data_IF_258002407690
#
_entry.id   IF_258002407690
#
_cell.length_a   1.000
_cell.length_b   1.000
_cell.length_c   1.000
_cell.angle_alpha   90.00
_cell.angle_beta   90.00
_cell.angle_gamma   90.00
#
_symmetry.space_group_name_H-M   'P 1'
#
loop_
_entity.id
_entity.type
_entity.pdbx_description
1 polymer ?
#
# COMPACT_ATOMS: atom_id res chain seq x y z
N UNK A 1 -20.58 -21.32 -0.83
CA UNK A 1 -20.51 -19.95 -0.36
C UNK A 1 -20.51 -18.96 -1.60
N UNK A 2 -21.05 -17.84 -1.19
CA UNK A 2 -21.35 -16.60 -1.89
C UNK A 2 -20.21 -15.60 -1.42
N UNK A 3 -20.14 -14.79 -1.81
CA UNK A 3 -18.65 -13.98 -1.37
C UNK A 3 -18.88 -13.13 -0.79
N UNK A 4 -20.31 -12.84 -0.32
CA UNK A 4 -20.93 -12.17 0.94
C UNK A 4 -20.56 -13.03 2.20
N UNK A 5 -20.79 -14.29 2.63
CA UNK A 5 -20.61 -15.26 3.63
C UNK A 5 -19.14 -15.30 3.54
N UNK A 6 -18.19 -14.82 2.70
CA UNK A 6 -16.83 -15.36 2.92
C UNK A 6 -15.96 -13.94 3.62
N UNK A 7 -16.50 -12.88 3.19
CA UNK A 7 -15.91 -11.40 3.67
C UNK A 7 -16.62 -11.65 5.36
N UNK A 8 -18.00 -12.29 5.21
CA UNK A 8 -18.19 -12.04 6.84
C UNK A 8 -17.36 -12.93 8.07
N UNK A 9 -17.17 -14.11 7.10
CA UNK A 9 -16.18 -14.76 8.13
C UNK A 9 -14.56 -14.51 8.22
N UNK A 10 -14.12 -14.06 7.32
CA UNK A 10 -12.67 -13.63 7.12
C UNK A 10 -12.72 -12.41 8.38
N UNK A 11 -13.60 -11.09 8.33
CA UNK A 11 -13.66 -10.67 9.03
C UNK A 11 -13.59 -10.82 10.89
N UNK A 12 -14.87 -11.80 10.93
CA UNK A 12 -14.88 -12.48 11.76
C UNK A 12 -13.85 -13.25 12.65
N UNK A 13 -12.81 -13.95 11.58
CA UNK A 13 -12.05 -14.75 12.03
C UNK A 13 -10.48 -13.62 12.86
N UNK A 14 -10.36 -12.78 11.98
CA UNK A 14 -9.46 -11.56 12.02
C UNK A 14 -10.09 -10.78 13.49
N UNK A 15 -11.00 -10.74 14.08
CA UNK A 15 -11.29 -10.12 15.08
C UNK A 15 -10.76 -10.90 16.27
N UNK A 16 -10.86 -11.93 16.27
CA UNK A 16 -10.28 -13.19 17.24
C UNK A 16 -8.90 -13.43 17.32
N UNK A 17 -8.31 -12.28 16.63
CA UNK A 17 -6.64 -12.19 15.94
C UNK A 17 -6.05 -10.87 16.23
N UNK A 18 -6.42 -9.78 16.80
CA UNK A 18 -6.35 -8.49 16.97
C UNK A 18 -4.60 -7.90 17.67
N UNK A 19 -4.25 -9.28 18.09
CA UNK A 19 -3.49 -9.17 18.28
C UNK A 19 -1.94 -9.02 17.74
N UNK A 20 -2.25 -9.65 16.07
CA UNK A 20 -1.76 -9.63 14.79
C UNK A 20 -1.85 -8.18 14.16
N UNK A 21 -2.38 -7.69 14.14
CA UNK A 21 -3.15 -6.48 13.74
C UNK A 21 -2.17 -5.32 14.39
N UNK A 22 -1.89 -5.71 15.33
CA UNK A 22 -1.07 -4.64 16.49
C UNK A 22 0.37 -4.88 16.25
N UNK A 23 0.51 -5.97 16.11
CA UNK A 23 2.27 -6.42 15.74
C UNK A 23 2.52 -5.86 14.73
N UNK A 24 1.76 -6.60 13.41
CA UNK A 24 2.13 -5.60 11.92
C UNK A 24 1.96 -3.73 11.98
N UNK A 25 1.19 -3.63 13.02
CA UNK A 25 1.25 -2.14 12.77
C UNK A 25 2.29 -1.29 13.68
N UNK A 26 2.69 -1.97 14.94
CA UNK A 26 4.02 -1.82 15.73
C UNK A 26 5.05 -2.02 14.81
N UNK A 27 5.36 -2.71 13.73
CA UNK A 27 6.29 -3.34 12.69
C UNK A 27 6.29 -1.70 11.65
N UNK A 28 5.14 -1.16 11.00
CA UNK A 28 5.07 -0.50 10.64
C UNK A 28 5.62 0.86 10.42
N UNK A 29 4.99 1.01 12.13
CA UNK A 29 5.55 2.21 13.50
C UNK A 29 6.91 2.18 13.24
N UNK A 30 7.82 0.88 13.91
CA UNK A 30 9.45 0.90 13.86
C UNK A 30 9.90 1.21 12.62
N UNK A 31 9.38 0.86 11.49
CA UNK A 31 9.76 1.62 10.08
C UNK A 31 9.38 3.17 9.79
N UNK A 32 8.48 3.03 9.55
CA UNK A 32 7.88 4.79 9.40
C UNK A 32 8.47 5.54 10.70
N UNK A 33 8.60 5.75 11.72
CA UNK A 33 9.32 6.83 12.35
C UNK A 33 10.61 7.08 12.35
N UNK A 34 11.70 6.35 11.86
CA UNK A 34 12.91 6.53 11.90
C UNK A 34 12.62 7.77 10.32
N UNK A 35 12.06 7.27 9.76
CA UNK A 35 11.59 8.21 7.97
C UNK A 35 11.48 9.26 8.47
N UNK A 36 10.23 9.23 9.59
CA UNK A 36 9.76 10.51 9.39
C UNK A 36 10.53 11.44 10.35
N UNK A 37 11.01 10.61 10.88
CA UNK A 37 12.08 11.95 11.90
C UNK A 37 13.18 12.66 11.35
N UNK A 38 13.77 11.71 10.40
CA UNK A 38 14.89 12.24 9.35
C UNK A 38 14.27 13.48 8.24
N UNK A 39 12.93 13.68 7.80
CA UNK A 39 12.12 14.40 7.46
C UNK A 39 11.92 15.25 8.14
N UNK A 40 11.39 15.07 9.29
CA UNK A 40 11.03 16.18 10.50
C UNK A 40 12.46 17.03 10.66
N UNK A 41 13.58 16.54 11.16
CA UNK A 41 14.81 17.22 10.91
C UNK A 41 15.48 18.01 9.74
N UNK A 42 15.18 17.25 8.29
CA UNK A 42 15.43 18.21 7.38
C UNK A 42 14.11 19.41 7.19
N UNK A 43 12.96 19.04 7.78
CA UNK A 43 12.27 20.40 7.97
C UNK A 43 12.56 21.26 8.66
N UNK A 44 13.25 20.95 9.89
CA UNK A 44 13.58 22.00 11.35
C UNK A 44 14.80 22.70 10.26
N UNK A 45 15.68 21.98 9.92
CA UNK A 45 16.87 22.80 9.55
C UNK A 45 16.82 23.66 8.18
N UNK A 46 15.60 23.40 7.44
CA UNK A 46 15.10 24.81 6.68
C UNK A 46 14.50 25.26 6.94
N UNK A 47 13.37 25.48 8.16
CA UNK A 47 12.55 26.22 8.81
C UNK A 47 13.10 26.88 9.78
N UNK A 48 14.78 27.27 10.16
CA UNK A 48 15.01 27.47 11.07
C UNK A 48 14.61 29.20 11.23
N UNK A 49 14.63 30.01 11.98
CA UNK A 49 14.25 31.05 13.15
C UNK A 49 13.31 32.31 12.15
N UNK A 50 12.87 31.98 10.98
CA UNK A 50 11.95 32.67 10.31
C UNK A 50 10.66 32.69 10.54
N UNK A 51 9.95 33.79 9.90
CA UNK A 51 8.24 34.23 9.87
C UNK A 51 7.73 33.16 9.95
N UNK A 52 8.17 32.44 8.97
CA UNK A 52 7.34 31.42 8.15
C UNK A 52 7.07 29.98 8.68
N UNK A 53 7.50 30.04 10.05
CA UNK A 53 6.14 29.07 10.74
C UNK A 53 5.25 29.66 10.72
N UNK A 54 4.90 31.05 11.02
CA UNK A 54 3.68 31.69 11.40
C UNK A 54 2.53 31.32 10.05
N UNK A 55 3.40 31.60 8.91
CA UNK A 55 2.25 31.49 7.56
C UNK A 55 1.60 30.25 7.23
N UNK A 56 2.82 28.84 8.05
CA UNK A 56 3.15 27.88 7.57
C UNK A 56 1.76 26.88 8.73
N UNK A 57 1.24 27.97 9.74
CA UNK A 57 0.86 27.55 10.66
C UNK A 57 -1.02 28.05 10.45
N UNK A 58 -0.79 29.11 9.61
CA UNK A 58 -2.08 29.65 9.14
C UNK A 58 -2.18 29.13 7.88
N UNK A 59 -1.83 28.31 6.74
CA UNK A 59 -2.03 28.17 5.36
C UNK A 59 -1.03 27.70 4.88
N UNK A 60 -0.90 27.01 3.77
CA UNK A 60 0.43 26.21 3.37
C UNK A 60 0.32 27.67 2.37
N UNK A 61 2.24 27.99 2.47
CA UNK A 61 2.82 29.13 1.75
C UNK A 61 3.47 27.96 0.73
N UNK A 62 3.03 29.03 -0.65
CA UNK A 62 3.67 28.46 -1.94
C UNK A 62 4.44 29.31 -2.41
N UNK A 63 4.54 30.18 -1.78
CA UNK A 63 5.54 30.65 -2.14
C UNK A 63 7.02 30.11 -1.24
N UNK A 64 6.97 29.84 0.38
CA UNK A 64 8.10 28.79 0.69
C UNK A 64 8.07 27.57 0.09
N UNK A 65 7.48 26.71 -0.37
CA UNK A 65 7.27 25.83 -1.45
C UNK A 65 8.25 25.56 -2.34
N UNK A 66 8.01 26.84 -3.15
CA UNK A 66 8.45 27.28 -4.35
C UNK A 66 10.47 27.44 -4.34
N UNK A 67 10.82 28.10 -3.06
CA UNK A 67 12.35 28.37 -2.60
C UNK A 67 12.76 26.69 -2.08
N UNK A 68 11.99 25.89 -1.12
CA UNK A 68 12.24 24.56 -0.89
C UNK A 68 12.60 23.73 -2.11
N UNK A 69 11.32 23.62 -3.22
CA UNK A 69 11.99 22.41 -4.38
C UNK A 69 13.04 23.17 -4.65
N UNK A 70 13.51 24.51 -5.56
CA UNK A 70 14.33 24.93 -5.97
C UNK A 70 16.07 24.73 -5.04
N UNK A 71 16.31 24.98 -3.95
CA UNK A 71 16.97 24.40 -3.19
C UNK A 71 17.66 23.31 -2.34
N UNK A 72 17.06 21.86 -2.64
CA UNK A 72 17.23 20.76 -2.06
C UNK A 72 16.94 19.63 -3.06
N UNK A 73 18.03 18.55 -3.22
CA UNK A 73 18.08 17.03 -3.43
C UNK A 73 17.73 16.36 -2.09
N UNK A 74 16.80 15.02 -2.85
CA UNK A 74 16.24 14.44 -1.90
C UNK A 74 15.41 13.55 -1.35
N UNK A 75 14.56 13.11 0.02
CA UNK A 75 13.58 12.78 0.46
C UNK A 75 12.24 13.91 0.93
N UNK A 76 13.03 15.34 0.96
CA UNK A 76 12.23 16.18 1.12
C UNK A 76 11.00 16.69 -0.06
N UNK A 77 11.64 16.11 -1.46
CA UNK A 77 10.61 16.28 -2.62
C UNK A 77 9.47 15.08 -2.45
N UNK A 78 9.45 14.83 -1.94
CA UNK A 78 8.48 13.78 -1.52
C UNK A 78 7.29 14.85 -1.03
N UNK A 79 7.98 15.83 -0.45
CA UNK A 79 6.45 16.75 0.40
C UNK A 79 5.84 17.91 -0.91
N UNK A 80 4.90 17.49 -2.01
CA UNK A 80 4.23 18.42 -2.68
C UNK A 80 2.79 18.90 -2.04
N UNK A 81 2.47 20.02 -2.49
CA UNK A 81 1.22 20.69 -2.04
C UNK A 81 0.45 19.60 -1.34
N UNK A 82 0.03 19.19 -2.95
CA UNK A 82 -1.18 18.15 -3.23
C UNK A 82 -0.88 16.95 -2.53
N UNK A 83 0.12 16.98 -2.18
CA UNK A 83 0.63 15.54 -1.63
C UNK A 83 0.49 15.70 -0.05
N UNK A 84 0.10 16.89 0.42
CA UNK A 84 0.30 17.14 2.12
C UNK A 84 -0.93 17.26 2.51
N UNK A 85 -1.97 17.25 1.72
CA UNK A 85 -3.27 18.16 2.02
C UNK A 85 -4.40 16.44 1.69
N UNK A 86 -5.33 15.74 2.47
CA UNK A 86 -6.59 15.53 2.20
C UNK A 86 -6.60 14.20 1.58
N UNK A 87 -6.92 13.85 0.47
CA UNK A 87 -6.39 12.65 -0.25
C UNK A 87 -5.45 12.52 -1.29
N UNK A 88 -4.58 13.78 -1.44
CA UNK A 88 -3.64 13.99 -2.48
C UNK A 88 -2.42 13.20 -2.26
N UNK A 89 -1.91 13.14 -1.27
CA UNK A 89 -1.02 11.48 -1.33
C UNK A 89 -1.24 10.11 -1.34
N UNK A 90 -2.82 9.87 -0.82
CA UNK A 90 -3.05 8.51 -1.79
C UNK A 90 -3.51 8.39 -2.93
N UNK A 91 -3.75 9.37 -3.50
CA UNK A 91 -4.20 9.64 -5.10
C UNK A 91 -2.29 9.80 -5.92
N UNK A 92 -1.73 10.24 -5.49
CA UNK A 92 -0.42 10.56 -6.16
C UNK A 92 0.11 9.18 -5.62
N UNK A 93 0.53 8.88 -4.27
CA UNK A 93 1.36 7.58 -4.39
C UNK A 93 0.62 6.26 -5.18
N UNK A 94 -0.68 6.61 -5.16
CA UNK A 94 -1.71 5.17 -6.65
C UNK A 94 -1.14 5.32 -8.03
N UNK A 95 -0.88 6.78 -8.26
CA UNK A 95 -0.38 6.86 -9.55
C UNK A 95 0.79 6.43 -9.87
N UNK A 96 1.87 7.13 -8.78
CA UNK A 96 2.94 6.98 -8.74
C UNK A 96 3.82 5.65 -9.02
N UNK A 97 2.67 4.91 -8.07
CA UNK A 97 2.46 3.35 -7.91
C UNK A 97 2.13 2.72 -9.44
N UNK A 98 1.29 3.37 -10.02
CA UNK A 98 0.59 2.48 -11.53
C UNK A 98 1.65 3.47 -12.39
N UNK A 99 2.33 3.91 -12.30
CA UNK A 99 3.13 4.84 -13.02
C UNK A 99 4.59 4.32 -13.43
N UNK A 100 4.67 3.41 -11.92
CA UNK A 100 6.25 2.90 -11.67
C UNK A 100 7.44 3.66 -11.45
N UNK A 101 7.08 5.28 -11.07
CA UNK A 101 7.90 6.45 -10.99
C UNK A 101 8.30 6.15 -9.20
N UNK A 102 8.06 5.62 -8.52
CA UNK A 102 8.14 5.68 -7.17
C UNK A 102 9.74 4.67 -6.84
N UNK A 103 10.31 4.10 -8.09
CA UNK A 103 11.15 2.80 -7.89
C UNK A 103 12.59 3.68 -8.62
N UNK A 104 12.30 4.41 -9.67
CA UNK A 104 12.91 5.48 -10.36
C UNK A 104 13.74 6.23 -10.16
N UNK A 105 13.09 7.20 -8.92
CA UNK A 105 13.52 8.25 -8.84
C UNK A 105 14.28 8.13 -7.16
N UNK A 106 13.55 7.45 -6.33
CA UNK A 106 14.56 7.02 -5.15
C UNK A 106 15.16 6.15 -4.49
N UNK A 107 15.99 5.65 -4.72
CA UNK A 107 17.25 4.48 -4.62
C UNK A 107 17.03 4.20 -3.13
N UNK A 108 17.11 5.23 -2.19
CA UNK A 108 17.14 4.92 -0.20
C UNK A 108 15.76 4.29 -0.66
N UNK A 109 14.34 5.11 -0.88
CA UNK A 109 13.33 4.06 -0.72
C UNK A 109 13.33 2.52 -1.47
N UNK A 110 14.06 2.12 -2.20
CA UNK A 110 14.22 0.61 -2.62
C UNK A 110 14.95 -0.06 -1.07
N UNK A 111 15.92 0.42 -0.36
CA UNK A 111 16.08 -0.35 -0.06
C UNK A 111 15.68 -0.12 1.74
N UNK A 112 14.85 0.96 1.95
CA UNK A 112 13.54 0.89 2.85
C UNK A 112 12.49 0.04 2.61
N UNK A 113 12.04 -0.37 1.20
CA UNK A 113 10.91 -1.28 0.96
C UNK A 113 11.30 -2.33 1.24
N UNK A 114 12.19 -2.84 0.74
CA UNK A 114 12.80 -4.05 0.65
C UNK A 114 12.91 -4.72 2.14
N UNK A 115 13.86 -3.80 3.37
CA UNK A 115 13.68 -3.96 4.20
C UNK A 115 11.99 -4.17 5.11
N UNK A 116 11.49 -3.41 4.28
CA UNK A 116 9.51 -3.49 5.08
C UNK A 116 9.15 -4.75 4.51
N UNK A 117 9.58 -4.96 3.02
CA UNK A 117 9.59 -6.20 2.20
C UNK A 117 9.68 -7.64 3.18
N UNK A 118 11.01 -7.48 3.30
CA UNK A 118 11.09 -8.70 4.15
C UNK A 118 10.62 -9.01 5.71
N UNK A 119 10.62 -7.96 6.48
CA UNK A 119 10.17 -7.99 7.68
C UNK A 119 8.23 -8.27 7.16
N UNK A 120 7.68 -8.04 6.42
CA UNK A 120 6.24 -8.39 5.97
C UNK A 120 6.35 -9.71 5.61
N UNK A 121 6.98 -10.37 4.73
CA UNK A 121 7.25 -11.40 4.77
C UNK A 121 7.66 -12.79 5.82
N UNK A 122 8.14 -12.32 6.95
CA UNK A 122 8.77 -12.51 7.71
C UNK A 122 7.15 -12.98 8.83
N UNK A 123 6.54 -11.75 9.10
CA UNK A 123 5.17 -11.71 10.43
C UNK A 123 4.24 -12.45 9.24
N UNK A 124 3.82 -11.97 8.06
CA UNK A 124 2.43 -12.53 7.30
C UNK A 124 3.02 -14.13 7.34
N UNK A 125 4.27 -14.81 6.87
CA UNK A 125 3.96 -16.23 7.46
C UNK A 125 3.36 -16.71 9.10
N UNK A 126 4.17 -16.35 9.89
CA UNK A 126 2.99 -16.20 11.12
C UNK A 126 1.60 -16.19 11.44
N UNK A 127 1.61 -15.20 10.88
CA UNK A 127 -0.14 -14.03 10.87
C UNK A 127 -1.13 -15.32 10.17
N UNK A 128 -0.65 -15.73 8.77
CA UNK A 128 -1.34 -16.94 7.76
C UNK A 128 -0.99 -17.97 8.66
N UNK A 129 -0.37 -18.58 9.31
CA UNK A 129 0.03 -20.23 10.25
C UNK A 129 -1.60 -20.02 11.19
N UNK A 130 -1.69 -18.99 12.11
CA UNK A 130 -2.82 -18.83 12.97
C UNK A 130 -4.41 -18.67 12.35
N UNK A 131 -4.08 -17.50 11.48
CA UNK A 131 -5.20 -17.72 10.90
C UNK A 131 -6.06 -18.85 10.42
N UNK A 132 -5.17 -20.39 9.78
CA UNK A 132 -5.53 -21.86 9.30
C UNK A 132 -5.52 -21.98 10.22
N UNK A 133 -5.00 -21.70 11.58
CA UNK A 133 -5.44 -22.99 12.87
C UNK A 133 -5.69 -22.21 14.13
N UNK A 134 -7.10 -21.61 14.16
CA UNK A 134 -7.59 -20.90 14.88
C UNK A 134 -7.73 -21.94 16.70
N UNK A 135 -7.61 -22.51 16.51
CA UNK A 135 -8.34 -23.50 17.96
C UNK A 135 -6.94 -23.88 19.02
N UNK A 136 -5.78 -22.68 18.48
CA UNK A 136 -4.68 -23.26 19.72
C UNK A 136 -4.47 -21.90 20.68
N UNK A 137 -4.21 -22.03 21.68
CA UNK A 137 -3.57 -20.71 22.66
C UNK A 137 -2.52 -19.74 21.62
N UNK A 138 -2.84 -18.41 21.83
CA UNK A 138 -1.64 -17.72 21.29
C UNK A 138 -0.81 -17.45 22.11
N UNK A 139 0.26 -17.45 21.71
CA UNK A 139 1.84 -17.43 22.53
C UNK A 139 3.12 -17.08 21.37
N UNK A 140 3.67 -15.81 21.50
CA UNK A 140 4.60 -14.79 20.87
C UNK A 140 6.02 -16.03 20.02
N UNK A 141 6.52 -17.36 21.30
CA UNK A 141 7.13 -17.65 20.77
C UNK A 141 6.63 -18.82 19.81
N UNK A 142 5.80 -19.34 19.73
CA UNK A 142 5.23 -20.36 18.83
C UNK A 142 4.88 -19.54 16.88
N UNK A 143 4.44 -18.09 17.79
CA UNK A 143 4.56 -17.65 16.54
C UNK A 143 5.34 -16.97 15.83
N UNK A 144 6.55 -16.75 16.63
CA UNK A 144 7.91 -16.11 15.90
C UNK A 144 8.44 -17.51 15.35
N UNK A 145 8.24 -18.77 16.03
CA UNK A 145 8.77 -20.31 15.32
C UNK A 145 7.97 -20.28 13.88
N UNK A 146 6.54 -19.96 14.21
CA UNK A 146 5.76 -20.13 12.17
C UNK A 146 6.17 -18.87 11.21
N UNK A 147 6.63 -17.65 11.88
CA UNK A 147 7.05 -16.98 10.89
C UNK A 147 8.43 -17.85 10.58
N UNK A 148 9.66 -17.59 11.26
CA UNK A 148 10.23 -18.18 10.74
C UNK A 148 10.53 -19.54 9.54
N UNK A 149 9.52 -20.40 9.64
CA UNK A 149 9.39 -22.08 9.55
C UNK A 149 9.08 -21.31 7.72
N UNK A 150 8.29 -19.89 7.74
CA UNK A 150 7.53 -19.92 6.41
C UNK A 150 8.17 -18.88 5.31
N UNK A 151 9.28 -18.06 6.27
CA UNK A 151 9.84 -17.03 5.99
C UNK A 151 10.48 -16.90 4.52
N UNK A 152 11.46 -18.20 4.12
CA UNK A 152 12.13 -18.53 2.88
C UNK A 152 11.24 -18.79 2.00
N UNK A 153 10.18 -19.26 2.14
CA UNK A 153 9.37 -19.88 1.45
C UNK A 153 8.72 -18.48 0.43
N UNK A 154 8.05 -17.88 1.50
CA UNK A 154 7.31 -16.17 1.74
C UNK A 154 8.58 -15.40 0.80
N UNK A 155 9.68 -15.22 1.14
CA UNK A 155 10.69 -14.44 0.03
C UNK A 155 10.48 -14.92 -0.92
N UNK A 156 10.69 -15.96 -1.53
CA UNK A 156 10.73 -17.03 -3.01
C UNK A 156 9.71 -16.76 -3.70
N UNK A 157 8.56 -16.48 -3.00
CA UNK A 157 7.31 -16.31 -3.51
C UNK A 157 7.27 -15.13 -3.65
N UNK A 158 7.81 -13.78 -3.01
CA UNK A 158 7.77 -12.26 -3.31
C UNK A 158 8.93 -12.26 -4.57
N UNK A 159 10.14 -12.73 -4.55
CA UNK A 159 10.84 -13.02 -5.55
C UNK A 159 10.23 -13.74 -6.97
N UNK A 160 9.66 -14.33 -6.88
CA UNK A 160 8.92 -15.15 -8.00
C UNK A 160 7.64 -13.92 -8.60
N UNK A 161 7.00 -13.12 -7.59
CA UNK A 161 6.27 -12.04 -8.01
C UNK A 161 6.90 -11.08 -8.53
N UNK A 162 7.78 -10.22 -8.44
CA UNK A 162 9.09 -9.57 -9.18
C UNK A 162 8.54 -9.13 -10.67
N UNK A 163 9.06 -10.32 -11.03
CA UNK A 163 8.81 -10.23 -12.66
C UNK A 163 7.59 -9.72 -13.10
N UNK A 164 6.10 -10.20 -12.67
CA UNK A 164 5.72 -9.54 -13.09
C UNK A 164 5.25 -8.26 -12.96
N UNK A 165 4.97 -8.05 -12.16
CA UNK A 165 4.89 -6.81 -11.62
C UNK A 165 5.86 -6.08 -12.47
N UNK A 166 7.13 -6.14 -12.58
CA UNK A 166 7.93 -5.95 -13.79
C UNK A 166 7.24 -5.76 -14.91
N UNK A 167 6.98 -6.46 -15.44
CA UNK A 167 6.67 -7.09 -16.44
C UNK A 167 5.33 -6.12 -16.99
N UNK A 168 3.81 -5.90 -15.86
CA UNK A 168 3.05 -5.24 -15.96
C UNK A 168 3.61 -3.52 -16.11
N UNK A 169 4.34 -3.22 -15.72
CA UNK A 169 4.29 -1.44 -15.56
C UNK A 169 5.65 -1.59 -16.84
N UNK A 170 6.82 -2.47 -16.83
CA UNK A 170 7.25 -2.46 -18.32
C UNK A 170 6.28 -2.38 -19.54
N UNK A 171 4.82 -2.89 -19.42
CA UNK A 171 3.97 -2.82 -20.79
C UNK A 171 2.74 -1.68 -20.32
N UNK A 172 2.74 -1.19 -19.12
CA UNK A 172 2.32 0.55 -18.76
C UNK A 172 2.88 1.46 -20.08
N UNK A 173 4.44 1.71 -19.42
CA UNK A 173 5.01 2.13 -19.98
C UNK A 173 4.89 2.39 -21.49
N UNK A 174 5.45 1.35 -21.88
CA UNK A 174 5.36 1.13 -23.80
C UNK A 174 3.77 1.50 -23.84
N UNK A 175 2.59 1.06 -23.48
CA UNK A 175 0.80 1.75 -23.88
C UNK A 175 1.43 3.16 -23.53
N UNK A 176 1.54 4.13 -22.54
CA UNK A 176 1.19 5.03 -22.11
C UNK A 176 2.25 5.83 -23.24
N UNK A 177 3.85 5.22 -23.34
CA UNK A 177 4.38 6.40 -24.99
C UNK A 177 3.53 5.81 -26.32
N UNK A 178 3.36 4.99 -26.75
CA UNK A 178 2.35 4.79 -27.63
C UNK A 178 1.04 6.26 -27.66
N UNK A 179 0.35 6.07 -26.53
CA UNK A 179 -0.96 7.15 -26.10
C UNK A 179 -0.12 8.25 -26.37
N UNK A 180 0.62 8.67 -25.90
CA UNK A 180 1.43 10.23 -25.95
C UNK A 180 1.86 10.43 -27.46
N UNK A 181 2.60 9.37 -28.09
CA UNK A 181 2.66 9.99 -29.40
C UNK A 181 1.43 10.22 -30.24
N UNK A 182 0.35 9.07 -30.14
CA UNK A 182 -0.83 9.39 -30.89
C UNK A 182 -1.65 10.81 -30.30
N UNK A 183 -1.10 11.29 -28.73
CA UNK A 183 -1.56 12.80 -28.65
C UNK A 183 -0.91 14.01 -29.75
N UNK A 184 0.21 14.21 -29.68
CA UNK A 184 0.72 14.97 -30.50
C UNK A 184 0.30 14.88 -31.71
N UNK A 185 0.14 14.41 -32.43
CA UNK A 185 -1.38 14.17 -33.68
C UNK A 185 -2.50 14.26 -33.61
N UNK A 186 -2.98 14.62 -32.43
CA UNK A 186 -4.81 14.72 -31.73
C UNK A 186 -5.30 16.10 -31.92
N UNK A 187 -6.28 16.21 -33.27
CA UNK A 187 -7.05 17.09 -33.13
C UNK A 187 -7.81 17.66 -32.09
N UNK A 188 -8.21 16.74 -31.20
CA UNK A 188 -9.39 17.04 -29.67
C UNK A 188 -8.44 15.86 -28.87
N UNK A 189 -9.04 16.36 -27.48
CA UNK A 189 -8.31 16.24 -26.08
C UNK A 189 -9.02 15.04 -25.99
N UNK A 190 -10.57 15.15 -25.97
CA UNK A 190 -11.07 14.12 -25.43
C UNK A 190 -10.83 11.98 -25.73
N UNK A 191 -10.33 11.87 -26.98
CA UNK A 191 -9.83 10.62 -27.40
C UNK A 191 -8.55 10.18 -26.66
N UNK A 192 -8.10 11.54 -26.41
CA UNK A 192 -6.57 11.19 -25.55
C UNK A 192 -6.60 10.74 -24.32
N UNK A 193 -7.49 11.33 -23.39
CA UNK A 193 -8.02 11.42 -22.08
C UNK A 193 -8.72 10.14 -22.02
N UNK A 194 -9.57 9.47 -22.94
CA UNK A 194 -10.33 8.41 -22.65
C UNK A 194 -9.82 7.29 -23.14
N UNK A 195 -7.89 7.15 -24.03
CA UNK A 195 -7.18 6.18 -23.92
C UNK A 195 -6.50 6.35 -22.79
N UNK A 196 -5.89 7.04 -21.99
CA UNK A 196 -5.13 7.47 -20.99
C UNK A 196 -6.06 6.93 -19.79
N UNK A 197 -7.16 6.81 -19.74
CA UNK A 197 -7.97 6.25 -18.75
C UNK A 197 -8.41 4.38 -18.84
N UNK A 198 -8.43 4.31 -20.31
CA UNK A 198 -8.62 2.86 -21.05
C UNK A 198 -6.96 2.09 -20.32
N UNK A 199 -5.94 2.90 -20.93
CA UNK A 199 -4.66 2.02 -20.50
C UNK A 199 -4.24 1.87 -19.15
N UNK A 200 -4.96 3.28 -18.46
CA UNK A 200 -4.88 3.26 -16.57
C UNK A 200 -5.23 2.07 -15.84
N UNK A 201 -6.83 2.18 -16.03
CA UNK A 201 -7.73 1.20 -15.71
C UNK A 201 -7.26 -0.46 -16.38
N UNK A 202 -6.80 -0.95 -17.24
CA UNK A 202 -5.73 -2.05 -18.01
C UNK A 202 -4.73 -2.69 -16.78
N UNK A 203 -4.31 -1.57 -16.91
CA UNK A 203 -2.95 -1.62 -15.92
C UNK A 203 -3.18 -1.87 -14.18
N UNK A 204 -4.36 -1.36 -13.76
CA UNK A 204 -4.57 -1.29 -12.96
C UNK A 204 -5.06 -2.80 -12.58
N UNK A 205 -6.32 -3.41 -13.48
CA UNK A 205 -6.69 -4.58 -13.59
C UNK A 205 -5.31 -6.12 -13.47
N UNK A 206 -4.59 -5.61 -14.32
CA UNK A 206 -3.52 -6.56 -14.37
C UNK A 206 -2.81 -6.43 -13.06
N UNK A 207 -2.62 -5.14 -12.51
CA UNK A 207 -1.66 -5.34 -11.03
C UNK A 207 -2.54 -6.37 -10.29
N UNK A 208 -3.81 -5.87 -9.95
CA UNK A 208 -5.21 -6.39 -9.23
C UNK A 208 -4.81 -8.17 -9.85
N UNK A 209 -4.77 -8.49 -10.86
CA UNK A 209 -5.04 -9.65 -10.95
C UNK A 209 -3.48 -10.37 -10.64
N UNK A 210 -2.24 -10.24 -10.88
CA UNK A 210 -1.38 -10.34 -10.30
C UNK A 210 -0.81 -10.45 -8.82
N UNK A 211 -1.94 -9.36 -7.97
CA UNK A 211 -1.70 -9.43 -6.63
C UNK A 211 -2.97 -10.23 -6.32
N UNK A 212 -3.77 -10.66 -6.48
CA UNK A 212 -4.78 -11.85 -6.20
C UNK A 212 -4.14 -13.29 -6.52
N UNK A 213 -3.27 -13.47 -7.56
CA UNK A 213 -2.95 -14.83 -7.79
C UNK A 213 -1.40 -14.97 -6.71
N UNK A 214 -0.72 -13.88 -6.27
CA UNK A 214 -0.19 -14.37 -5.50
C UNK A 214 -0.57 -14.32 -4.21
N UNK A 215 -1.53 -13.42 -3.65
CA UNK A 215 -2.26 -13.73 -2.58
C UNK A 215 -3.30 -15.38 -1.82
N UNK A 216 -3.69 -15.87 -3.08
CA UNK A 216 -4.17 -17.14 -2.98
C UNK A 216 -2.89 -17.83 -2.99
N UNK A 217 -1.97 -18.15 -3.40
CA UNK A 217 -0.28 -18.98 -3.50
C UNK A 217 0.00 -18.18 -2.27
N UNK A 218 0.12 -17.56 -1.46
CA UNK A 218 0.47 -17.09 0.01
C UNK A 218 -0.29 -18.38 1.02
N UNK A 219 -1.80 -17.95 0.75
CA UNK A 219 -3.02 -19.09 1.62
C UNK A 219 -2.61 -20.17 1.10
N UNK A 220 -2.20 -20.94 0.25
CA UNK A 220 -1.94 -22.11 -0.48
C UNK A 220 -0.98 -22.62 0.20
N UNK A 221 0.10 -21.98 0.16
CA UNK A 221 1.46 -22.36 0.82
C UNK A 221 1.75 -22.50 2.59
N UNK A 222 0.74 -22.16 3.12
CA UNK A 222 0.93 -22.14 4.55
C UNK A 222 -0.22 -23.42 4.82
N UNK A 223 -1.52 -23.09 4.58
CA UNK A 223 -2.57 -23.95 4.68
C UNK A 223 -2.18 -25.55 4.28
N UNK A 224 -2.05 -25.56 2.66
CA UNK A 224 -1.46 -26.94 1.97
C UNK A 224 0.30 -27.39 2.72
N UNK A 225 0.98 -26.15 3.77
CA UNK A 225 2.24 -26.40 4.20
C UNK A 225 3.19 -26.65 3.26
N UNK A 226 2.94 -26.07 1.74
CA UNK A 226 3.81 -26.42 0.58
C UNK A 226 5.21 -26.27 0.51
N UNK A 227 6.09 -26.94 0.24
CA UNK A 227 7.37 -26.81 -0.19
C UNK A 227 7.66 -25.88 -1.17
N UNK A 228 7.21 -26.19 -2.26
CA UNK A 228 7.25 -25.44 -3.18
C UNK A 228 6.86 -24.06 -3.75
N UNK A 229 6.91 -22.92 -3.40
CA UNK A 229 6.52 -21.50 -4.05
C UNK A 229 6.69 -21.22 -5.41
N UNK A 230 6.84 -22.36 -6.42
CA UNK A 230 6.34 -22.05 -7.59
C UNK A 230 5.19 -23.13 -8.11
N UNK A 231 4.80 -23.93 -6.90
CA UNK A 231 3.36 -25.00 -7.65
C UNK A 231 2.68 -24.12 -6.44
N UNK A 232 2.81 -23.35 -5.37
CA UNK A 232 1.94 -22.55 -4.63
C UNK A 232 1.25 -21.22 -5.70
N UNK A 233 2.29 -20.90 -6.36
CA UNK A 233 2.01 -19.64 -7.47
C UNK A 233 1.35 -19.79 -8.33
N UNK A 234 1.53 -21.50 -9.38
CA UNK A 234 0.64 -21.89 -10.14
C UNK A 234 -0.92 -22.75 -9.66
N UNK A 235 -0.94 -22.97 -8.68
CA UNK A 235 -1.96 -23.36 -8.16
C UNK A 235 -2.88 -22.54 -7.72
N UNK A 236 -2.53 -21.11 -7.18
CA UNK A 236 -2.96 -19.73 -7.33
C UNK A 236 -3.58 -19.03 -8.35
N UNK A 237 -2.71 -19.48 -9.85
CA UNK A 237 -3.27 -18.93 -10.77
C UNK A 237 -4.28 -19.56 -11.26
N UNK A 238 -3.87 -21.05 -11.60
CA UNK A 238 -5.48 -22.24 -11.72
C UNK A 238 -6.91 -21.65 -11.03
N UNK A 239 -6.22 -21.71 -9.75
CA UNK A 239 -7.58 -20.99 -9.38
C UNK A 239 -8.13 -19.87 -9.27
N UNK A 240 -7.31 -18.51 -9.53
CA UNK A 240 -8.07 -17.48 -10.10
C UNK A 240 -8.67 -17.70 -11.54
N UNK A 241 -7.77 -18.51 -12.53
CA UNK A 241 -8.20 -18.49 -13.78
C UNK A 241 -9.58 -19.42 -14.06
N UNK A 242 -9.88 -20.08 -12.81
CA UNK A 242 -11.03 -21.42 -13.31
C UNK A 242 -12.43 -20.11 -12.24
N UNK A 243 -11.82 -19.47 -11.48
CA UNK A 243 -12.68 -18.42 -10.86
C UNK A 243 -12.92 -16.99 -10.86
N UNK A 244 -12.91 -16.56 -11.70
CA UNK A 244 -12.87 -15.36 -12.26
C UNK A 244 -13.46 -14.19 -11.25
N UNK A 245 -14.89 -14.66 -11.88
CA UNK A 245 -15.86 -13.37 -10.83
C UNK A 245 -15.89 -14.07 -9.40
N UNK A 246 -15.97 -14.72 -9.02
CA UNK A 246 -15.61 -15.26 -7.65
C UNK A 246 -14.53 -14.41 -7.02
N UNK A 247 -13.39 -14.28 -7.47
CA UNK A 247 -11.65 -14.23 -7.14
C UNK A 247 -12.15 -12.37 -7.19
N UNK A 248 -12.48 -11.88 -8.27
CA UNK A 248 -13.00 -10.87 -8.45
C UNK A 248 -13.73 -9.49 -7.61
N UNK A 249 -15.01 -10.24 -6.86
CA UNK A 249 -16.21 -10.38 -6.18
C UNK A 249 -15.36 -10.10 -4.44
N UNK A 250 -14.30 -11.41 -4.09
CA UNK A 250 -13.87 -10.90 -3.19
C UNK A 250 -13.06 -9.63 -2.89
N UNK A 251 -11.88 -10.02 -3.73
CA UNK A 251 -11.39 -8.36 -3.33
C UNK A 251 -11.57 -7.09 -3.93
N UNK A 252 -13.05 -7.07 -4.80
CA UNK A 252 -13.65 -6.01 -4.77
C UNK A 252 -14.62 -5.46 -3.60
N UNK A 253 -14.93 -6.53 -2.96
CA UNK A 253 -15.77 -6.18 -1.74
C UNK A 253 -14.87 -5.87 -0.70
N UNK A 254 -13.61 -6.53 -0.68
CA UNK A 254 -12.69 -5.87 0.29
C UNK A 254 -11.58 -4.58 -0.11
N UNK A 255 -11.73 -4.26 -1.45
CA UNK A 255 -11.48 -2.90 -1.97
C UNK A 255 -12.50 -1.87 -1.43
N UNK A 256 -13.94 -2.04 -1.77
CA UNK A 256 -15.09 -1.31 -1.32
C UNK A 256 -15.23 -0.93 0.14
N UNK A 257 -14.64 -1.92 1.21
CA UNK A 257 -14.57 -1.30 2.92
C UNK A 257 -13.36 -0.78 3.06
N UNK A 258 -12.09 -0.86 1.83
CA UNK A 258 -11.14 -0.21 2.04
C UNK A 258 -10.65 1.09 2.06
N UNK A 259 -11.99 1.66 1.05
CA UNK A 259 -12.02 3.08 -0.02
C UNK A 259 -12.31 3.73 1.28
N UNK A 260 -13.97 3.06 2.02
CA UNK A 260 -14.40 4.00 3.10
C UNK A 260 -13.66 4.60 4.21
N UNK A 261 -12.69 3.94 4.59
CA UNK A 261 -11.96 4.79 6.02
C UNK A 261 -11.14 5.80 5.00
N UNK A 262 -10.55 6.12 3.94
CA UNK A 262 -9.86 6.57 3.18
C UNK A 262 -11.52 8.10 2.73
N UNK A 263 -12.36 7.83 2.22
CA UNK A 263 -12.92 8.53 1.90
C UNK A 263 -13.47 9.77 3.44
N UNK A 264 -13.94 8.82 4.54
CA UNK A 264 -13.82 9.37 5.75
C UNK A 264 -12.37 10.03 6.07
N UNK A 265 -11.62 9.79 6.36
CA UNK A 265 -10.40 10.36 6.50
C UNK A 265 -9.98 11.90 5.17
N UNK A 266 -10.66 11.59 4.27
CA UNK A 266 -10.69 12.87 3.16
C UNK A 266 -11.99 14.08 3.66
N UNK A 267 -12.88 13.90 3.90
CA UNK A 267 -14.00 14.16 4.34
C UNK A 267 -14.18 14.78 5.62
N UNK A 268 -13.27 14.32 6.49
CA UNK A 268 -12.98 14.78 8.15
C UNK A 268 -11.90 15.46 8.04
N UNK A 269 -10.83 14.88 7.42
CA UNK A 269 -9.47 15.12 7.69
C UNK A 269 -9.23 16.21 8.24
N UNK A 270 -7.66 16.80 8.18
CA UNK A 270 -7.18 18.06 7.98
C UNK A 270 -7.31 19.08 6.81
N UNK A 271 -8.24 19.62 7.45
CA UNK A 271 -7.85 20.68 5.77
C UNK A 271 -7.22 21.78 5.89
N UNK A 272 -7.09 22.78 5.57
CA UNK A 272 -5.99 24.23 5.54
C UNK A 272 -6.58 24.87 6.86
N UNK A 273 -6.07 25.03 7.74
CA UNK A 273 -6.86 25.77 8.88
C UNK A 273 -6.40 25.28 9.90
N UNK A 274 -5.35 24.48 10.70
CA UNK A 274 -5.15 23.92 12.09
C UNK A 274 -3.97 24.42 12.05
N UNK A 275 -3.93 25.14 13.06
CA UNK A 275 -3.49 25.99 13.69
C UNK A 275 -2.74 25.35 14.86
N UNK A 276 -3.84 24.50 15.59
CA UNK A 276 -4.08 24.14 16.70
C UNK A 276 -3.28 23.01 17.10
N UNK A 277 -2.51 22.05 18.27
CA UNK A 277 -1.97 21.20 18.25
C UNK A 277 -3.04 19.86 18.68
N UNK A 278 -4.12 20.20 18.98
CA UNK A 278 -5.25 19.21 19.03
C UNK A 278 -5.73 19.03 17.91
N UNK A 279 -5.66 19.46 16.38
CA UNK A 279 -6.31 19.45 15.83
C UNK A 279 -5.32 18.24 14.69
N UNK A 280 -3.63 18.68 15.11
CA UNK A 280 -2.74 17.69 14.45
C UNK A 280 -2.58 16.33 15.46
N UNK A 281 -3.17 16.34 16.56
CA UNK A 281 -3.57 15.05 17.36
C UNK A 281 -4.24 14.36 16.74
N UNK A 282 -5.50 14.93 16.27
CA UNK A 282 -6.35 13.88 15.86
C UNK A 282 -6.43 13.80 14.61
N UNK A 283 -5.61 14.51 13.55
CA UNK A 283 -5.48 14.21 12.14
C UNK A 283 -4.72 12.81 12.01
N UNK A 284 -3.49 12.71 13.21
CA UNK A 284 -2.45 12.10 13.44
C UNK A 284 -2.95 10.85 13.51
N UNK A 285 -4.34 10.73 15.21
CA UNK A 285 -4.75 9.43 15.29
C UNK A 285 -6.09 8.62 13.88
N UNK A 286 -6.85 9.92 13.03
CA UNK A 286 -6.96 9.61 12.42
C UNK A 286 -6.61 8.60 11.08
N UNK A 287 -5.54 9.51 10.90
CA UNK A 287 -4.70 8.59 10.01
C UNK A 287 -4.17 6.81 10.86
N UNK A 288 -3.41 6.76 12.13
CA UNK A 288 -3.23 5.42 12.81
C UNK A 288 -4.76 4.83 12.89
N UNK A 289 -6.07 5.46 12.82
CA UNK A 289 -7.24 4.42 12.59
C UNK A 289 -7.28 3.71 11.28
N UNK A 290 -6.87 4.51 9.96
CA UNK A 290 -7.21 4.55 9.02
C UNK A 290 -6.38 3.03 8.67
N UNK A 291 -4.91 2.83 8.75
CA UNK A 291 -3.50 2.40 8.83
C UNK A 291 -3.94 0.60 9.18
N UNK A 292 -4.39 1.00 10.65
CA UNK A 292 -5.43 0.00 11.01
C UNK A 292 -6.60 -0.92 10.88
N UNK A 293 -7.42 0.01 10.65
CA UNK A 293 -8.43 -0.72 9.35
C UNK A 293 -7.98 -1.29 8.29
N UNK A 294 -6.76 -0.95 7.36
CA UNK A 294 -6.29 -1.42 6.22
C UNK A 294 -5.76 -2.53 6.68
N UNK A 295 -4.64 -2.51 7.80
CA UNK A 295 -4.03 -3.97 7.84
C UNK A 295 -4.92 -4.79 8.94
N UNK A 296 -5.97 -4.38 9.30
CA UNK A 296 -6.92 -5.70 9.57
C UNK A 296 -7.96 -5.92 8.18
N UNK A 297 -8.29 -5.25 7.79
CA UNK A 297 -8.57 -5.79 5.98
C UNK A 297 -8.37 -6.57 5.20
N UNK A 298 -6.69 -6.01 5.25
CA UNK A 298 -5.97 -7.03 4.86
C UNK A 298 -5.69 -8.58 5.02
N UNK A 299 -5.57 -8.47 6.68
CA UNK A 299 -5.67 -10.09 7.05
C UNK A 299 -7.06 -10.81 6.83
N UNK A 300 -8.17 -10.16 6.82
CA UNK A 300 -9.40 -10.44 6.90
C UNK A 300 -9.68 -10.73 5.50
N UNK A 301 -9.01 -10.61 4.13
CA UNK A 301 -8.72 -10.92 2.85
C UNK A 301 -8.33 -12.25 2.70
N UNK A 302 -7.12 -12.73 3.64
CA UNK A 302 -6.36 -13.59 3.57
C UNK A 302 -7.09 -15.04 4.55
N UNK A 303 -7.83 -14.36 5.29
CA UNK A 303 -8.34 -15.47 6.24
C UNK A 303 -9.70 -16.45 5.80
#
# INVERSE_FOLDING_TARGET
MSSLGAIIRGLGQTLFHLGWVLLLWLTLMSVAVPAGLMVAEELRQDLGPSLEHQALRDGFDMGWYGELRYRREGLAKVLEPTRLVAAGPFLDNAEAWLQGDLFREHPALLGLGALYGLLWAFLLGGALDRLARPSQLWTLSRSFESCGRYVGRMVRLALLGAPFYYLVYRLAGWLLRLVAKGAESAASETPVLLALVAVSAAVALALVAVRTVFDYAKVILVTEERSSALGAALSGAGFVLRHPIKAAGIQGGFLALGVLPVGLYHAFGPGTGQGTVMAVILAFLAGQAVLLIRLYLRLALLA
#
